data_IF_874464745902
#
_entry.id   IF_874464745902
#
_cell.length_a   1.000
_cell.length_b   1.000
_cell.length_c   1.000
_cell.angle_alpha   90.00
_cell.angle_beta   90.00
_cell.angle_gamma   90.00
#
_symmetry.space_group_name_H-M   'P 1'
#
loop_
_entity.id
_entity.type
_entity.pdbx_description
1 polymer ?
#
# COMPACT_ATOMS: atom_id res chain seq x y z
N UNK A 1 7.96 -10.93 114.99
CA UNK A 1 7.66 -12.04 113.49
C UNK A 1 6.64 -11.39 112.53
N UNK A 2 7.69 -10.83 111.48
CA UNK A 2 7.80 -10.36 110.33
C UNK A 2 7.23 -11.16 109.18
N UNK A 3 5.82 -11.35 108.62
CA UNK A 3 5.77 -11.88 107.44
C UNK A 3 6.24 -11.29 106.17
N UNK A 4 7.12 -11.67 105.44
CA UNK A 4 7.47 -11.15 103.86
C UNK A 4 6.37 -11.60 103.33
N UNK A 5 5.14 -10.62 102.74
CA UNK A 5 4.39 -11.00 101.24
C UNK A 5 5.26 -11.65 100.12
N UNK A 6 4.63 -12.49 100.02
CA UNK A 6 5.16 -12.78 97.98
C UNK A 6 4.38 -12.22 97.59
N UNK A 7 4.86 -11.25 96.71
CA UNK A 7 4.65 -10.94 95.60
C UNK A 7 3.12 -11.85 94.44
N UNK A 8 2.40 -11.32 93.99
CA UNK A 8 1.41 -12.53 92.97
C UNK A 8 2.43 -12.46 91.59
N UNK A 9 2.19 -13.48 91.36
CA UNK A 9 2.85 -13.61 89.45
C UNK A 9 2.19 -13.15 88.50
N UNK A 10 3.07 -12.34 87.68
CA UNK A 10 2.95 -11.43 86.70
C UNK A 10 2.28 -12.16 85.70
N UNK A 11 1.63 -11.94 85.02
CA UNK A 11 -0.11 -12.35 83.61
C UNK A 11 1.57 -12.43 82.69
N UNK A 12 1.46 -13.61 81.91
CA UNK A 12 2.44 -13.84 80.83
C UNK A 12 1.89 -12.80 79.72
N UNK A 13 2.92 -11.65 79.12
CA UNK A 13 2.34 -10.90 77.78
C UNK A 13 2.93 -12.00 77.17
N UNK A 14 1.64 -12.34 75.95
CA UNK A 14 2.22 -13.29 74.54
C UNK A 14 1.79 -11.45 73.51
N UNK A 15 3.02 -11.59 72.80
CA UNK A 15 3.53 -10.87 71.81
C UNK A 15 2.09 -10.45 70.67
N UNK A 16 1.36 -9.97 70.53
CA UNK A 16 0.76 -9.98 69.68
C UNK A 16 1.45 -9.88 68.57
N UNK A 17 1.43 -10.91 67.65
CA UNK A 17 1.67 -10.95 66.21
C UNK A 17 1.12 -9.98 65.15
N UNK A 18 2.53 -8.94 64.84
CA UNK A 18 2.10 -7.73 64.37
C UNK A 18 1.65 -8.53 63.11
N UNK A 19 0.87 -8.51 62.14
CA UNK A 19 0.46 -9.10 60.75
C UNK A 19 1.42 -7.78 60.04
N UNK A 20 2.13 -8.57 59.02
CA UNK A 20 2.83 -7.20 57.95
C UNK A 20 1.69 -6.01 57.33
N UNK A 21 0.33 -6.55 57.33
CA UNK A 21 -0.34 -5.75 57.02
C UNK A 21 -0.38 -4.70 57.80
N UNK A 22 -0.51 -4.97 59.11
CA UNK A 22 -0.79 -3.24 60.38
C UNK A 22 0.73 -2.55 60.19
N UNK A 23 1.87 -2.74 59.06
CA UNK A 23 2.55 -1.83 59.11
C UNK A 23 2.43 -1.02 57.99
N UNK A 24 1.52 -1.22 57.00
CA UNK A 24 1.28 -0.26 56.07
C UNK A 24 0.16 0.75 56.59
N UNK A 25 0.78 2.30 56.66
CA UNK A 25 -0.39 3.21 57.06
C UNK A 25 -1.10 3.10 56.01
N UNK A 26 -2.61 3.70 56.27
CA UNK A 26 -3.65 3.48 55.14
C UNK A 26 -3.16 4.58 54.36
N UNK A 27 -2.39 5.84 54.43
CA UNK A 27 -1.97 6.57 53.68
C UNK A 27 -1.42 6.45 52.37
N UNK A 28 -0.30 5.23 52.33
CA UNK A 28 0.06 4.43 51.47
C UNK A 28 -0.82 3.50 50.91
N UNK A 29 -2.08 3.56 50.81
CA UNK A 29 -3.15 3.11 50.19
C UNK A 29 -3.48 3.41 48.65
N UNK A 30 -3.69 5.21 48.89
CA UNK A 30 -3.92 6.16 47.79
C UNK A 30 -2.97 6.01 46.51
N UNK A 31 -1.49 6.05 46.75
CA UNK A 31 -0.63 6.27 46.27
C UNK A 31 -0.01 4.83 45.35
N UNK A 32 -0.41 3.51 46.26
CA UNK A 32 -0.56 2.29 45.94
C UNK A 32 -1.51 2.26 44.82
N UNK A 33 -2.73 2.36 45.04
CA UNK A 33 -4.33 2.44 44.05
C UNK A 33 -3.55 3.25 43.11
N UNK A 34 -3.71 4.42 43.26
CA UNK A 34 -2.95 5.46 41.70
C UNK A 34 -1.94 4.63 41.09
N UNK A 35 -0.88 3.95 41.42
CA UNK A 35 0.16 3.01 40.76
C UNK A 35 -0.20 2.38 39.93
N UNK A 36 -1.10 1.44 40.85
CA UNK A 36 -2.40 0.26 39.95
C UNK A 36 -2.67 0.53 39.02
N UNK A 37 -3.83 1.89 38.71
CA UNK A 37 -4.17 2.64 37.91
C UNK A 37 -3.52 2.68 36.21
N UNK A 38 -2.25 3.52 36.78
CA UNK A 38 -1.42 4.21 35.95
C UNK A 38 -0.48 2.56 35.67
N UNK A 39 -0.01 1.55 36.09
CA UNK A 39 0.19 0.49 35.66
C UNK A 39 -0.52 -0.56 34.96
N UNK A 40 -1.85 -0.28 35.61
CA UNK A 40 -3.29 -0.73 34.25
C UNK A 40 -3.67 -0.32 32.98
N UNK A 41 -3.47 1.25 33.11
CA UNK A 41 -3.50 1.57 31.99
C UNK A 41 -2.31 1.90 30.82
N UNK A 42 -1.08 1.77 31.36
CA UNK A 42 0.28 1.65 30.81
C UNK A 42 0.32 -0.26 30.33
N UNK A 43 -0.07 -1.08 30.90
CA UNK A 43 -0.20 -2.55 30.24
C UNK A 43 -1.55 -2.54 28.99
N UNK A 44 -2.49 -1.60 29.33
CA UNK A 44 -3.43 -1.94 28.56
C UNK A 44 -3.34 -1.08 27.01
N UNK A 45 -2.27 0.31 27.42
CA UNK A 45 -1.99 0.64 26.50
C UNK A 45 -0.62 0.07 25.31
N UNK A 46 -0.05 -0.64 25.84
CA UNK A 46 0.50 -1.71 25.97
C UNK A 46 0.21 -3.14 24.92
N UNK A 47 -0.80 -3.47 25.51
CA UNK A 47 -1.12 -4.74 25.11
C UNK A 47 -2.22 -4.49 23.37
N UNK A 48 -2.78 -2.95 23.43
CA UNK A 48 -3.01 -2.50 22.60
C UNK A 48 -2.40 -2.04 21.16
N UNK A 49 -1.23 -2.09 21.45
CA UNK A 49 -0.30 -1.95 20.18
C UNK A 49 -0.01 -3.25 19.79
N UNK A 50 -0.30 -3.06 18.39
CA UNK A 50 -0.58 -4.25 17.07
C UNK A 50 1.06 -4.79 16.41
N UNK A 51 1.38 -5.55 16.14
CA UNK A 51 2.85 -5.99 15.60
C UNK A 51 3.54 -5.28 14.70
N UNK A 52 4.69 -5.50 14.97
CA UNK A 52 5.79 -4.51 13.84
C UNK A 52 6.21 -5.26 12.33
N UNK A 53 5.66 -4.96 11.56
CA UNK A 53 6.13 -5.00 10.13
C UNK A 53 7.25 -4.60 9.76
N UNK A 54 8.51 -5.42 8.80
CA UNK A 54 9.71 -5.03 8.55
C UNK A 54 9.00 -4.92 7.17
N UNK A 55 9.01 -4.16 6.33
CA UNK A 55 9.14 -3.88 4.93
C UNK A 55 10.31 -3.40 4.30
N UNK A 56 11.12 -4.62 3.65
CA UNK A 56 12.32 -4.64 2.80
C UNK A 56 12.44 -3.62 1.69
N UNK A 57 12.39 -2.55 1.12
CA UNK A 57 12.68 -1.83 -0.02
C UNK A 57 13.91 -1.61 -0.45
N UNK A 58 13.73 -0.93 -1.84
CA UNK A 58 15.08 -0.93 -2.68
C UNK A 58 15.14 0.17 -2.84
N UNK A 59 13.88 1.50 -2.33
CA UNK A 59 14.72 2.74 -2.02
C UNK A 59 13.06 2.77 -1.43
N UNK A 60 13.01 3.93 -0.10
CA UNK A 60 12.28 4.18 0.86
C UNK A 60 12.48 5.62 0.85
N UNK A 61 12.76 6.58 0.16
CA UNK A 61 13.10 7.86 -0.43
C UNK A 61 11.52 8.88 0.43
N UNK A 62 11.93 9.65 1.11
CA UNK A 62 10.82 10.35 1.52
C UNK A 62 10.25 9.56 2.87
N UNK A 63 10.45 8.58 3.43
CA UNK A 63 9.84 7.86 4.29
C UNK A 63 10.54 8.24 5.93
N UNK A 64 9.56 7.97 6.27
CA UNK A 64 10.40 8.95 7.74
C UNK A 64 9.46 8.09 9.25
N UNK A 65 10.37 8.11 9.80
CA UNK A 65 9.75 7.66 11.30
C UNK A 65 9.22 8.57 11.97
N UNK A 66 8.29 8.07 12.71
CA UNK A 66 7.37 8.52 13.56
C UNK A 66 6.04 9.70 12.64
N UNK A 67 6.17 9.91 11.18
CA UNK A 67 5.71 10.47 10.36
C UNK A 67 4.58 9.68 9.08
N UNK A 68 5.46 9.13 8.37
CA UNK A 68 5.15 8.04 7.58
C UNK A 68 3.97 7.38 7.72
N UNK A 69 3.04 6.96 7.49
CA UNK A 69 1.89 6.05 7.63
C UNK A 69 1.67 5.17 6.56
N UNK A 70 1.37 3.95 7.08
CA UNK A 70 0.81 2.58 6.54
C UNK A 70 -0.23 3.13 6.48
N UNK A 71 -1.20 3.11 4.78
CA UNK A 71 -2.51 3.29 4.76
C UNK A 71 -3.19 2.26 3.73
N UNK A 72 -4.42 1.48 4.05
CA UNK A 72 -4.93 0.46 3.49
C UNK A 72 -6.22 1.13 3.16
N UNK A 73 -6.40 0.75 1.47
CA UNK A 73 -8.16 1.95 0.88
C UNK A 73 -7.97 3.71 1.25
N UNK A 74 -7.07 4.26 1.11
CA UNK A 74 -6.98 5.44 2.27
C UNK A 74 -7.10 6.05 3.54
N UNK A 75 -7.34 4.61 4.60
CA UNK A 75 -7.44 4.71 5.74
C UNK A 75 -6.09 4.80 6.47
N UNK A 76 -5.59 5.49 7.13
CA UNK A 76 -4.34 4.91 8.10
C UNK A 76 -4.33 3.64 8.80
N UNK A 77 -3.72 2.96 8.96
CA UNK A 77 -3.67 1.37 9.55
C UNK A 77 -2.45 1.24 10.21
N UNK A 78 -1.96 2.23 10.48
CA UNK A 78 -0.25 1.93 10.97
C UNK A 78 0.53 3.05 11.04
N UNK A 79 1.76 2.84 11.09
CA UNK A 79 2.56 4.42 11.51
C UNK A 79 4.45 3.59 11.42
N UNK A 80 5.36 4.21 10.54
CA UNK A 80 6.29 3.82 10.76
C UNK A 80 7.14 4.47 12.00
N UNK A 81 8.29 3.24 12.61
CA UNK A 81 8.38 3.23 13.81
C UNK A 81 9.68 3.47 13.52
N UNK A 82 10.62 3.11 13.23
CA UNK A 82 12.26 2.82 12.55
C UNK A 82 12.38 2.66 10.97
N UNK A 83 13.45 3.33 10.44
CA UNK A 83 13.98 3.28 9.23
C UNK A 83 15.37 2.86 9.09
N UNK A 84 15.91 2.01 8.84
CA UNK A 84 17.47 1.41 8.66
C UNK A 84 17.74 1.09 7.58
N UNK A 85 18.95 0.24 7.09
CA UNK A 85 19.57 -0.14 6.06
C UNK A 85 19.64 -1.28 6.37
N UNK A 86 19.34 -2.20 4.95
CA UNK A 86 19.82 -3.63 5.54
C UNK A 86 21.24 -4.35 5.65
N UNK A 87 21.68 -5.33 5.94
CA UNK A 87 23.35 -5.58 6.16
C UNK A 87 23.88 -5.35 4.90
N UNK A 88 24.46 -4.37 4.49
CA UNK A 88 24.91 -4.62 2.89
C UNK A 88 25.00 -3.34 2.33
N UNK A 89 23.55 -2.28 2.52
CA UNK A 89 23.12 -1.06 2.62
C UNK A 89 22.66 -1.61 0.97
N UNK A 90 22.02 -2.27 0.88
CA UNK A 90 21.33 -2.69 -0.90
C UNK A 90 19.93 -2.30 -0.71
N UNK A 91 19.53 -2.37 0.68
CA UNK A 91 17.90 -2.32 1.21
C UNK A 91 17.67 -1.46 1.89
N UNK A 92 16.70 -1.01 2.29
CA UNK A 92 15.46 -0.01 3.01
C UNK A 92 15.09 -0.96 4.12
N UNK A 93 15.03 -1.33 4.99
CA UNK A 93 14.11 -1.81 6.29
C UNK A 93 13.06 -0.49 6.90
N UNK A 94 12.48 -0.65 6.58
CA UNK A 94 11.04 0.06 7.22
C UNK A 94 10.15 -0.24 8.34
N UNK A 95 10.12 -0.59 9.66
CA UNK A 95 10.23 -1.16 10.70
C UNK A 95 8.37 -0.42 10.91
N UNK A 96 7.22 -0.92 10.22
CA UNK A 96 6.00 -0.70 10.92
C UNK A 96 5.31 -0.87 11.84
N UNK A 97 4.55 -0.28 12.83
CA UNK A 97 3.91 -0.67 13.62
C UNK A 97 1.88 -0.53 12.69
N UNK A 98 1.90 -1.67 12.86
CA UNK A 98 0.31 -2.01 12.08
C UNK A 98 -0.55 -1.98 13.68
N UNK A 99 -1.81 -1.82 12.78
CA UNK A 99 -2.72 -1.74 13.67
C UNK A 99 -3.65 -2.98 14.06
N UNK A 100 -3.63 -3.53 15.27
CA UNK A 100 -4.33 -4.58 15.67
C UNK A 100 -5.61 -5.90 14.89
N UNK A 101 -6.16 -4.80 14.55
CA UNK A 101 -7.44 -5.43 13.86
C UNK A 101 -7.16 -5.37 12.29
N UNK A 102 -5.86 -4.38 11.88
CA UNK A 102 -5.64 -5.29 10.54
C UNK A 102 -4.30 -6.33 10.14
N UNK A 103 -3.58 -6.44 11.20
CA UNK A 103 -2.36 -7.69 11.41
C UNK A 103 -2.43 -8.56 11.14
N UNK A 104 -4.14 -9.21 11.13
CA UNK A 104 -4.55 -10.82 10.89
C UNK A 104 -4.71 -10.93 9.23
N UNK A 105 -4.76 -9.52 8.46
CA UNK A 105 -5.12 -10.03 7.08
C UNK A 105 -3.63 -10.05 6.51
N UNK A 106 -2.70 -9.24 7.10
CA UNK A 106 -1.18 -9.21 6.25
C UNK A 106 -0.35 -10.30 6.49
N UNK A 107 -0.76 -11.34 5.17
CA UNK A 107 -0.21 -12.44 5.34
C UNK A 107 1.27 -12.28 3.86
N UNK A 108 1.65 -13.67 3.16
CA UNK A 108 2.66 -13.33 3.05
C UNK A 108 2.16 -13.11 1.27
N UNK A 109 1.16 -12.84 1.03
CA UNK A 109 1.04 -12.42 -0.16
C UNK A 109 0.33 -11.24 -0.10
N UNK A 110 0.58 -10.04 0.45
CA UNK A 110 0.41 -8.59 1.17
C UNK A 110 1.38 -8.12 0.03
N UNK A 111 1.26 -6.96 -0.39
CA UNK A 111 2.01 -5.79 -1.10
C UNK A 111 1.77 -4.46 -0.80
N UNK A 112 3.33 -4.44 -0.47
CA UNK A 112 3.33 -2.84 -0.19
C UNK A 112 4.38 -2.21 -1.11
N UNK A 113 3.88 -0.66 -1.50
CA UNK A 113 4.85 0.43 -2.01
C UNK A 113 4.34 1.53 -1.38
N UNK A 114 5.85 2.49 -1.71
CA UNK A 114 5.62 3.69 -0.95
C UNK A 114 5.54 4.95 -2.53
N UNK A 115 3.89 5.76 -1.63
CA UNK A 115 3.60 6.48 -2.54
C UNK A 115 4.14 7.60 -2.44
N UNK A 116 4.48 8.35 -3.55
CA UNK A 116 5.35 9.78 -3.20
C UNK A 116 4.40 10.64 -4.15
N UNK A 117 4.12 12.06 -3.67
CA UNK A 117 3.47 13.04 -4.28
C UNK A 117 4.56 13.13 -6.03
N UNK A 118 3.48 12.96 -7.19
CA UNK A 118 4.40 13.44 -8.64
C UNK A 118 3.58 14.62 -9.43
N UNK A 119 4.48 15.10 -10.19
CA UNK A 119 3.81 16.24 -10.80
C UNK A 119 4.02 15.48 -12.23
N UNK A 120 3.25 15.86 -12.82
CA UNK A 120 3.36 15.02 -14.26
C UNK A 120 2.70 16.07 -15.25
N UNK A 121 2.77 15.82 -16.22
CA UNK A 121 1.78 16.63 -17.11
C UNK A 121 0.43 16.38 -17.16
N UNK A 122 0.02 15.56 -16.79
CA UNK A 122 -1.29 15.30 -16.05
C UNK A 122 -1.87 15.99 -14.99
N UNK A 123 -1.25 16.87 -14.25
CA UNK A 123 -1.44 17.56 -13.08
C UNK A 123 -0.59 16.92 -11.71
N UNK A 124 -1.13 17.30 -10.80
CA UNK A 124 -0.43 16.55 -9.66
C UNK A 124 -1.30 15.43 -8.88
N UNK A 125 -0.76 13.95 -9.16
CA UNK A 125 -1.60 13.07 -8.84
C UNK A 125 -0.95 12.99 -7.12
N UNK A 126 -1.79 12.56 -5.86
CA UNK A 126 -1.69 12.39 -4.85
C UNK A 126 -1.73 13.69 -4.36
N UNK A 127 -2.90 14.63 -4.51
CA UNK A 127 -2.58 16.10 -3.39
C UNK A 127 -4.10 15.80 -2.66
N UNK A 128 -4.58 14.73 -2.39
CA UNK A 128 -5.89 14.54 -1.75
C UNK A 128 -5.13 14.41 -0.49
N UNK A 129 -3.80 14.19 -0.21
CA UNK A 129 -3.14 14.04 1.27
C UNK A 129 -1.92 15.21 0.99
N UNK A 130 -2.21 16.65 1.36
CA UNK A 130 -0.95 17.41 1.28
C UNK A 130 0.29 16.77 1.54
N UNK A 131 1.04 16.44 0.13
CA UNK A 131 2.49 16.80 0.37
C UNK A 131 3.08 15.26 0.85
N UNK A 132 2.46 14.47 1.32
CA UNK A 132 3.31 13.39 2.52
C UNK A 132 3.36 12.47 1.36
N UNK A 133 4.63 11.74 1.76
CA UNK A 133 4.93 10.31 1.29
C UNK A 133 4.08 9.24 2.34
N UNK A 134 3.73 7.98 1.95
CA UNK A 134 3.33 7.33 2.61
C UNK A 134 3.21 5.80 2.30
N UNK A 135 3.18 5.28 3.01
CA UNK A 135 3.17 3.51 2.40
C UNK A 135 1.91 2.80 2.32
N UNK A 136 1.32 2.79 1.11
CA UNK A 136 0.12 1.83 0.55
C UNK A 136 0.30 0.61 0.39
N UNK A 137 -0.83 0.02 1.03
CA UNK A 137 -0.83 -2.03 1.19
C UNK A 137 -1.92 -2.34 0.72
N UNK A 138 -1.52 -3.44 -0.29
CA UNK A 138 -2.94 -4.16 -0.41
C UNK A 138 -2.84 -5.81 -0.32
N UNK A 139 -3.79 -5.69 0.62
CA UNK A 139 -4.04 -7.06 1.88
C UNK A 139 -5.37 -7.48 1.24
N UNK A 140 -5.61 -8.70 1.05
CA UNK A 140 -6.34 -10.19 0.39
C UNK A 140 -7.40 -9.93 2.21
N UNK A 141 -8.61 -10.55 1.43
CA UNK A 141 -9.91 -10.08 2.09
C UNK A 141 -9.85 -11.35 3.41
N UNK A 142 -8.95 -12.18 3.11
CA UNK A 142 -8.73 -13.45 4.15
C UNK A 142 -7.97 -13.00 5.23
N UNK A 143 -8.16 -13.74 6.59
CA UNK A 143 -6.69 -13.64 7.47
C UNK A 143 -5.96 -14.68 6.91
N UNK A 144 -4.59 -14.75 7.18
CA UNK A 144 -3.64 -15.52 6.80
C UNK A 144 -2.40 -15.88 7.76
N UNK A 145 -1.54 -16.57 7.37
CA UNK A 145 -0.52 -16.53 7.99
C UNK A 145 0.14 -15.40 8.66
N UNK A 146 0.46 -14.91 9.74
CA UNK A 146 1.16 -13.73 10.16
C UNK A 146 2.66 -13.64 9.45
N UNK A 147 2.62 -12.49 8.91
CA UNK A 147 4.02 -12.65 8.36
C UNK A 147 5.03 -11.41 9.56
N UNK A 148 6.24 -11.14 9.38
CA UNK A 148 6.76 -10.20 9.95
C UNK A 148 7.86 -9.39 9.38
N UNK A 149 7.86 -10.12 8.43
CA UNK A 149 8.53 -9.35 7.26
C UNK A 149 8.71 -9.60 6.01
N UNK A 150 8.42 -8.58 4.82
CA UNK A 150 7.90 -8.43 3.21
C UNK A 150 8.37 -7.76 2.52
N UNK A 151 9.00 -8.15 1.55
CA UNK A 151 9.92 -7.04 0.02
C UNK A 151 8.67 -6.14 0.14
N UNK A 152 8.93 -5.15 -0.17
CA UNK A 152 8.27 -4.12 -0.37
C UNK A 152 8.21 -3.81 -1.96
N UNK A 153 7.14 -3.55 -2.65
CA UNK A 153 7.60 -3.41 -4.44
C UNK A 153 8.12 -1.82 -4.40
N UNK A 154 8.53 -1.95 -5.57
CA UNK A 154 9.43 -0.41 -6.22
C UNK A 154 8.26 0.26 -6.60
N UNK A 155 6.72 -0.42 -6.96
CA UNK A 155 5.97 1.13 -7.87
C UNK A 155 4.85 0.40 -7.86
N UNK A 156 3.66 0.93 -7.23
CA UNK A 156 2.12 0.68 -7.18
C UNK A 156 1.65 -1.08 -8.43
N UNK A 157 1.12 -1.76 -7.77
CA UNK A 157 0.65 -2.63 -8.72
C UNK A 157 -0.12 -2.59 -9.64
N UNK A 158 -0.79 -2.79 -10.66
CA UNK A 158 -1.53 -2.55 -11.97
C UNK A 158 -2.94 -2.34 -11.23
N UNK A 159 -2.77 -3.59 -10.90
CA UNK A 159 -3.99 -3.91 -9.78
C UNK A 159 -4.67 -2.63 -8.43
N UNK A 160 -5.94 -2.57 -8.29
CA UNK A 160 -6.43 -2.04 -6.97
C UNK A 160 -7.43 -3.22 -6.24
N UNK A 161 -7.61 -3.01 -5.18
CA UNK A 161 -8.49 -3.71 -4.76
C UNK A 161 -9.39 -3.72 -5.41
N UNK A 162 -10.36 -4.63 -5.65
CA UNK A 162 -11.56 -4.15 -6.28
C UNK A 162 -11.64 -4.07 -8.00
N UNK A 163 -10.66 -4.20 -8.33
CA UNK A 163 -10.40 -4.23 -9.76
C UNK A 163 -9.82 -5.29 -10.42
N UNK A 164 -10.98 -6.37 -10.65
CA UNK A 164 -10.34 -7.39 -11.37
C UNK A 164 -10.04 -7.01 -13.09
N UNK A 165 -9.67 -7.63 -13.41
CA UNK A 165 -9.30 -7.52 -15.11
C UNK A 165 -8.31 -8.53 -15.59
N UNK A 166 -7.87 -7.91 -17.08
CA UNK A 166 -6.97 -8.79 -17.79
C UNK A 166 -5.42 -8.12 -18.09
N UNK A 167 -4.75 -8.59 -17.69
CA UNK A 167 -3.44 -9.00 -17.89
C UNK A 167 -3.13 -9.06 -19.24
N UNK A 168 -2.30 -8.27 -20.20
CA UNK A 168 -1.92 -8.25 -21.19
C UNK A 168 -0.81 -7.66 -21.51
N UNK A 169 -0.02 -8.17 -22.37
CA UNK A 169 1.86 -7.34 -22.85
C UNK A 169 1.28 -7.24 -23.95
N UNK A 170 1.54 -5.32 -23.79
CA UNK A 170 1.44 -4.50 -25.27
C UNK A 170 3.05 -4.08 -25.30
N UNK A 171 3.36 -4.21 -26.97
CA UNK A 171 4.26 -3.79 -27.83
C UNK A 171 3.98 -2.98 -28.34
N UNK A 172 4.71 -1.56 -28.02
CA UNK A 172 5.12 -0.40 -28.94
C UNK A 172 6.23 -1.02 -30.44
N UNK A 173 5.43 -0.55 -31.45
CA UNK A 173 6.29 -0.70 -32.76
C UNK A 173 6.74 0.75 -33.65
N UNK A 174 7.42 1.10 -34.16
CA UNK A 174 7.57 2.04 -34.79
C UNK A 174 7.96 3.49 -33.95
N UNK A 175 6.72 4.56 -33.74
CA UNK A 175 6.64 5.66 -33.34
C UNK A 175 5.35 5.39 -32.10
N UNK A 176 4.86 4.14 -32.11
CA UNK A 176 3.96 4.38 -31.16
C UNK A 176 4.58 4.69 -29.32
N UNK A 177 3.81 4.88 -28.51
CA UNK A 177 4.37 5.07 -27.34
C UNK A 177 3.60 4.45 -26.29
N UNK A 178 4.52 4.24 -25.08
CA UNK A 178 3.59 3.74 -23.74
C UNK A 178 4.20 4.77 -22.73
N UNK A 179 3.11 4.92 -22.20
CA UNK A 179 3.36 5.77 -20.99
C UNK A 179 2.78 5.52 -19.74
N UNK A 180 3.84 4.92 -19.06
CA UNK A 180 2.98 4.52 -17.37
C UNK A 180 2.31 5.28 -17.13
N UNK A 181 1.07 4.76 -16.46
CA UNK A 181 -0.08 4.83 -15.98
C UNK A 181 -1.29 5.69 -17.28
N UNK A 182 -1.18 5.19 -18.71
CA UNK A 182 -1.85 5.98 -19.88
C UNK A 182 -3.24 5.21 -19.79
N UNK A 183 -4.35 5.78 -19.79
CA UNK A 183 -4.99 4.61 -20.29
C UNK A 183 -5.42 4.47 -21.22
N UNK A 184 -5.48 2.90 -21.48
CA UNK A 184 -6.70 1.99 -22.12
C UNK A 184 -8.02 2.71 -22.56
N UNK A 185 -8.13 3.09 -23.68
CA UNK A 185 -9.71 3.74 -23.88
C UNK A 185 -9.66 2.85 -24.91
N UNK A 186 -11.65 2.23 -25.07
CA UNK A 186 -12.73 2.29 -25.81
C UNK A 186 -14.02 3.15 -26.00
N UNK A 187 -13.85 3.83 -27.52
CA UNK A 187 -14.46 4.30 -27.60
C UNK A 187 -14.60 5.71 -26.61
N UNK A 188 -14.01 5.99 -26.12
CA UNK A 188 -13.61 7.41 -25.23
C UNK A 188 -14.03 7.18 -23.87
N UNK A 189 -14.06 6.04 -23.53
CA UNK A 189 -14.38 5.53 -22.35
C UNK A 189 -12.95 4.87 -22.01
N UNK A 190 -12.57 5.05 -20.64
CA UNK A 190 -11.11 4.31 -20.07
C UNK A 190 -11.55 3.12 -19.29
N UNK A 191 -10.91 2.25 -20.13
CA UNK A 191 -11.62 0.68 -19.39
C UNK A 191 -10.27 0.06 -19.34
N UNK A 192 -9.25 0.58 -19.14
CA UNK A 192 -7.61 0.22 -18.63
C UNK A 192 -6.66 1.07 -18.46
N UNK A 193 -5.21 0.14 -18.01
CA UNK A 193 -4.75 1.37 -17.48
C UNK A 193 -3.16 0.61 -17.94
N UNK A 194 -2.23 1.05 -18.71
CA UNK A 194 -0.76 0.72 -18.96
C UNK A 194 0.14 0.57 -17.51
N UNK A 195 0.70 0.03 -17.43
CA UNK A 195 2.28 -0.27 -16.61
C UNK A 195 3.65 0.58 -16.98
N UNK A 196 4.32 0.18 -15.96
CA UNK A 196 5.51 0.70 -16.18
C UNK A 196 6.34 0.18 -17.63
N UNK A 197 6.94 1.25 -18.70
CA UNK A 197 7.22 0.71 -19.81
C UNK A 197 8.52 0.10 -19.98
N UNK A 198 9.07 -0.91 -20.43
CA UNK A 198 10.66 -1.42 -20.46
C UNK A 198 10.80 -1.55 -21.89
N UNK A 199 11.72 -1.20 -22.30
CA UNK A 199 12.86 -1.44 -23.43
C UNK A 199 13.10 -2.89 -23.76
N UNK A 200 12.91 -3.50 -24.35
CA UNK A 200 12.81 -4.98 -25.04
C UNK A 200 14.11 -5.42 -25.34
N UNK A 201 14.73 -6.27 -24.84
CA UNK A 201 16.16 -7.16 -24.34
C UNK A 201 17.00 -6.86 -25.32
N UNK A 202 16.33 -6.38 -27.00
CA UNK A 202 16.95 -6.73 -28.10
C UNK A 202 16.85 -4.81 -28.54
N UNK A 203 16.10 -4.24 -27.73
CA UNK A 203 16.17 -2.70 -27.81
C UNK A 203 15.57 -2.14 -29.13
N UNK A 204 14.81 -3.19 -29.37
CA UNK A 204 14.31 -2.79 -30.92
C UNK A 204 12.68 -2.12 -30.49
N UNK A 205 12.06 -2.35 -29.49
CA UNK A 205 10.35 -1.88 -29.03
C UNK A 205 10.37 -1.38 -27.61
N UNK A 206 9.65 -0.63 -27.19
CA UNK A 206 8.81 -0.46 -26.16
C UNK A 206 7.99 -1.47 -25.78
N UNK A 207 7.57 -2.39 -24.32
CA UNK A 207 7.01 -3.10 -23.77
C UNK A 207 6.27 -2.73 -22.82
N UNK A 208 5.27 -3.21 -22.50
CA UNK A 208 4.33 -2.48 -21.19
C UNK A 208 3.35 -3.52 -20.84
N UNK A 209 3.09 -4.14 -19.48
CA UNK A 209 1.78 -4.39 -18.83
C UNK A 209 0.65 -3.38 -18.92
N UNK A 210 -0.64 -4.15 -19.40
CA UNK A 210 -1.95 -3.31 -19.60
C UNK A 210 -2.90 -4.19 -18.60
N UNK A 211 -3.26 -3.77 -18.01
CA UNK A 211 -4.61 -3.80 -17.11
C UNK A 211 -5.46 -3.63 -17.84
N UNK A 212 -6.82 -4.58 -18.81
CA UNK A 212 -8.18 -4.12 -18.96
C UNK A 212 -9.01 -4.60 -17.84
N UNK A 213 -9.94 -3.55 -17.14
CA UNK A 213 -10.91 -3.52 -16.62
C UNK A 213 -11.66 -4.88 -16.50
N UNK A 214 -12.17 -5.69 -15.61
CA UNK A 214 -13.98 -6.05 -15.63
C UNK A 214 -14.83 -4.91 -15.65
N UNK A 215 -15.91 -5.21 -16.46
CA UNK A 215 -16.28 -5.89 -17.35
C UNK A 215 -15.75 -6.05 -19.10
N UNK A 216 -15.14 -5.22 -19.15
CA UNK A 216 -14.25 -4.34 -20.35
C UNK A 216 -13.12 -5.74 -20.39
N UNK A 217 -12.92 -6.74 -19.60
CA UNK A 217 -11.73 -7.57 -20.37
C UNK A 217 -12.32 -8.33 -21.48
N UNK A 218 -13.79 -8.63 -21.42
CA UNK A 218 -14.54 -9.53 -22.62
C UNK A 218 -14.74 -8.93 -23.91
N UNK A 219 -14.51 -7.45 -24.07
CA UNK A 219 -13.94 -7.00 -25.51
C UNK A 219 -12.71 -7.22 -26.36
N UNK A 220 -11.82 -8.20 -25.61
CA UNK A 220 -10.45 -8.00 -25.84
C UNK A 220 -10.59 -9.93 -26.63
N UNK A 221 -9.95 -9.77 -27.92
CA UNK A 221 -9.85 -11.10 -28.39
C UNK A 221 -8.70 -11.17 -29.51
N UNK A 222 -8.27 -12.59 -29.92
CA UNK A 222 -7.16 -12.47 -31.28
C UNK A 222 -7.01 -11.62 -32.04
N UNK A 223 -8.04 -10.84 -32.29
CA UNK A 223 -8.70 -10.40 -33.90
C UNK A 223 -8.63 -8.52 -32.81
N UNK A 224 -8.23 -8.39 -31.69
CA UNK A 224 -8.30 -6.80 -31.58
C UNK A 224 -6.48 -6.88 -32.00
N UNK A 225 -6.73 -5.14 -32.13
CA UNK A 225 -5.96 -4.45 -32.07
C UNK A 225 -6.00 -2.85 -31.79
N UNK A 226 -4.64 -2.45 -31.21
CA UNK A 226 -4.20 -1.78 -30.41
C UNK A 226 -3.48 -0.46 -31.17
N UNK A 227 -3.78 1.18 -30.71
CA UNK A 227 -2.93 1.46 -31.42
C UNK A 227 -2.80 3.40 -30.32
N UNK A 228 -1.91 3.80 -30.89
CA UNK A 228 -0.93 4.83 -29.88
C UNK A 228 -2.33 5.81 -30.16
N UNK A 229 -2.37 6.93 -29.42
CA UNK A 229 -3.79 7.92 -29.00
C UNK A 229 -2.90 9.20 -28.87
N UNK A 230 -1.42 9.20 -28.31
CA UNK A 230 -0.77 10.20 -27.75
C UNK A 230 -0.46 11.42 -29.10
N UNK A 231 -1.18 11.22 -30.34
CA UNK A 231 -0.97 11.94 -31.36
C UNK A 231 -1.89 13.09 -31.50
N UNK A 232 -1.74 14.53 -32.14
CA UNK A 232 -2.94 15.04 -32.99
C UNK A 232 -2.48 15.01 -34.40
N UNK A 233 -3.22 14.49 -34.71
CA UNK A 233 -3.54 14.49 -36.37
C UNK A 233 -4.19 15.20 -37.02
N UNK A 234 -2.98 16.34 -37.51
CA UNK A 234 -3.81 17.48 -38.65
C UNK A 234 -3.67 17.07 -39.72
N UNK A 235 -4.47 17.21 -40.66
CA UNK A 235 -4.67 17.09 -41.93
C UNK A 235 -4.98 18.31 -42.81
N UNK A 236 -4.48 18.52 -43.36
CA UNK A 236 -4.34 20.03 -44.66
C UNK A 236 -5.14 19.21 -46.03
N UNK A 237 -6.53 19.82 -46.13
CA UNK A 237 -7.35 19.48 -47.15
C UNK A 237 -7.59 19.99 -47.94
N UNK A 238 -7.80 20.32 -49.17
CA UNK A 238 -9.08 21.15 -50.01
C UNK A 238 -9.92 21.83 -49.49
N UNK A 239 -10.46 21.25 -48.22
CA UNK A 239 -11.64 22.19 -46.91
C UNK A 239 -11.03 22.99 -45.78
N UNK A 240 -9.71 22.66 -46.01
CA UNK A 240 -8.93 23.68 -44.89
C UNK A 240 -8.31 22.47 -43.92
N UNK A 241 -7.49 23.47 -42.92
CA UNK A 241 -7.39 22.53 -41.84
C UNK A 241 -8.17 21.90 -40.59
N UNK A 242 -8.14 20.61 -40.40
CA UNK A 242 -8.86 19.90 -39.77
C UNK A 242 -7.81 19.34 -38.91
N UNK A 243 -8.22 19.42 -37.23
CA UNK A 243 -7.54 19.19 -36.25
C UNK A 243 -8.42 18.25 -35.04
N UNK A 244 -7.56 16.84 -35.13
CA UNK A 244 -8.91 16.11 -35.00
C UNK A 244 -8.39 15.32 -33.52
N UNK A 245 -9.02 16.10 -32.36
CA UNK A 245 -8.59 15.17 -30.85
C UNK A 245 -9.27 13.84 -30.57
N UNK A 246 -8.53 13.13 -30.70
CA UNK A 246 -9.36 11.94 -29.79
C UNK A 246 -9.84 12.15 -28.29
N UNK A 247 -9.48 13.18 -27.31
CA UNK A 247 -9.75 13.56 -26.21
C UNK A 247 -8.64 14.54 -25.66
N UNK A 248 -9.01 15.33 -25.14
CA UNK A 248 -7.71 16.23 -24.91
C UNK A 248 -6.78 15.39 -23.42
N UNK A 249 -7.51 14.88 -22.83
CA UNK A 249 -6.89 13.69 -21.75
C UNK A 249 -5.90 12.97 -22.26
N UNK A 250 -5.91 12.50 -23.53
CA UNK A 250 -5.12 11.44 -24.52
C UNK A 250 -4.16 12.43 -25.44
N UNK A 251 -4.76 13.71 -25.40
CA UNK A 251 -3.48 14.38 -25.89
C UNK A 251 -2.76 14.76 -24.92
N UNK A 252 -2.73 15.07 -23.42
CA UNK A 252 -2.26 15.63 -22.51
C UNK A 252 -1.55 14.27 -21.94
N UNK A 253 -1.79 12.99 -22.19
CA UNK A 253 -1.25 11.56 -20.88
C UNK A 253 -0.69 10.46 -22.01
N UNK A 254 -1.14 10.70 -23.24
CA UNK A 254 -0.37 10.02 -24.06
C UNK A 254 -1.81 8.65 -23.86
N UNK A 255 -2.00 7.68 -24.57
CA UNK A 255 -2.97 6.38 -24.12
C UNK A 255 -2.99 5.78 -25.27
N UNK A 256 -3.51 4.37 -25.24
CA UNK A 256 -3.85 3.41 -26.30
C UNK A 256 -5.17 3.56 -26.10
N UNK A 257 -5.78 3.12 -27.59
CA UNK A 257 -7.37 2.50 -27.61
C UNK A 257 -7.22 1.30 -28.45
N UNK A 258 -8.32 0.72 -28.74
CA UNK A 258 -8.17 -0.63 -29.73
C UNK A 258 -9.53 -0.47 -29.77
N UNK A 259 -9.50 -1.40 -30.91
CA UNK A 259 -10.46 -2.02 -31.90
C UNK A 259 -10.74 -3.79 -31.80
N UNK A 260 -12.03 -4.32 -31.81
CA UNK A 260 -11.83 -5.51 -32.05
C UNK A 260 -12.88 -5.69 -33.11
N UNK A 261 -11.97 -6.34 -34.12
CA UNK A 261 -12.33 -6.71 -35.64
C UNK A 261 -13.33 -7.57 -35.33
N UNK A 262 -14.54 -7.91 -35.62
CA UNK A 262 -15.44 -9.17 -35.99
C UNK A 262 -15.49 -10.29 -34.58
N UNK A 263 -16.60 -10.86 -34.73
CA UNK A 263 -17.24 -12.04 -33.93
C UNK A 263 -16.65 -13.17 -34.49
N UNK A 264 -15.47 -14.16 -34.08
CA UNK A 264 -15.32 -15.00 -34.31
C UNK A 264 -13.25 -15.05 -33.71
N UNK A 265 -12.92 -14.20 -33.30
CA UNK A 265 -11.80 -14.15 -32.76
C UNK A 265 -11.46 -15.12 -31.34
N UNK A 266 -10.53 -15.73 -30.69
CA UNK A 266 -10.45 -16.37 -29.51
C UNK A 266 -10.34 -15.29 -28.35
N UNK A 267 -10.93 -15.62 -27.05
CA UNK A 267 -11.31 -14.66 -26.28
C UNK A 267 -9.63 -14.49 -25.56
N UNK A 268 -9.07 -13.80 -24.95
CA UNK A 268 -7.77 -12.66 -24.93
C UNK A 268 -7.39 -13.58 -23.21
N UNK A 269 -6.52 -14.22 -23.25
CA UNK A 269 -5.99 -14.72 -21.97
C UNK A 269 -4.83 -13.85 -21.58
N UNK A 270 -4.30 -13.99 -20.44
CA UNK A 270 -3.63 -13.27 -19.01
C UNK A 270 -2.24 -13.29 -19.58
N UNK A 271 -1.77 -12.20 -19.78
CA UNK A 271 -0.18 -12.69 -20.79
C UNK A 271 -0.28 -12.26 -21.97
N UNK A 272 -1.52 -12.63 -23.25
CA UNK A 272 -0.93 -12.27 -24.23
C UNK A 272 -0.56 -11.32 -24.71
N UNK A 273 0.10 -11.50 -25.93
CA UNK A 273 0.82 -10.39 -26.46
C UNK A 273 0.35 -9.67 -27.42
N UNK A 274 0.20 -7.91 -27.84
CA UNK A 274 -0.22 -7.46 -28.71
C UNK A 274 0.27 -6.39 -29.13
N UNK A 275 0.66 -5.90 -30.36
CA UNK A 275 1.07 -4.36 -30.76
C UNK A 275 0.30 -3.32 -31.02
N UNK A 276 0.95 -2.38 -30.03
CA UNK A 276 0.52 -1.21 -30.56
C UNK A 276 1.24 -0.51 -31.89
N UNK A 277 0.34 -0.23 -32.42
CA UNK A 277 0.63 0.45 -33.75
C UNK A 277 0.20 1.98 -33.35
N UNK A 278 1.32 2.92 -34.39
CA UNK A 278 1.37 4.27 -34.23
C UNK A 278 -0.04 5.11 -34.47
N UNK A 279 -0.59 4.55 -35.53
CA UNK A 279 -1.66 4.77 -36.45
C UNK A 279 -2.85 4.21 -36.50
N UNK A 280 -4.02 4.47 -36.52
CA UNK A 280 -5.11 3.34 -36.54
C UNK A 280 -5.06 3.03 -38.39
N UNK A 281 -4.89 1.61 -38.72
CA UNK A 281 -4.85 1.53 -40.20
C UNK A 281 -6.19 0.41 -40.65
#
# INVERSE_FOLDING_TARGET
>A
MTQTATPPPEPPVTPAGRSLIDRISVIWLVPLAALLVVLGVAWQAYSERGPLLEIAFDNASGVRAGTTELRYRDVTVGMVEDVSFAPGLDRVLVKVRVDQEVAPYIDGDAQFWVVRPQVTARGVTGLGTVLSVYIEGLCYNSPGAAVTQITGLPDAPLERVGQDGLRLMLRAQGRASLVEGAPVVYRGIEVGRIGRPRITADGASAEAEALIFAPHDRLINSATRFWDTSGFSFSLGPGGAQLDFSSVAALVSGGVTFETMISGGTAARAGDDYTVYPEES
#
